data_IF_066794181306
#
_entry.id   IF_066794181306
#
_cell.length_a   1.000
_cell.length_b   1.000
_cell.length_c   1.000
_cell.angle_alpha   90.00
_cell.angle_beta   90.00
_cell.angle_gamma   90.00
#
_symmetry.space_group_name_H-M   'P 1'
#
loop_
_entity.id
_entity.type
_entity.pdbx_description
1 polymer ?
#
# COMPACT_ATOMS: atom_id res chain seq x y z
N UNK A 1 -9.31 -3.82 16.31
CA UNK A 1 -8.35 -3.18 16.65
C UNK A 1 -8.00 -1.62 16.33
N UNK A 2 -8.33 -0.85 15.56
CA UNK A 2 -8.46 0.57 15.24
C UNK A 2 -9.41 0.72 15.92
N UNK A 3 -10.41 0.78 16.31
CA UNK A 3 -11.47 0.85 17.04
C UNK A 3 -11.05 1.20 18.47
N UNK A 4 -10.35 -0.05 19.46
CA UNK A 4 -10.18 0.03 19.94
C UNK A 4 -9.22 1.46 20.39
N UNK A 5 -7.91 1.06 19.31
CA UNK A 5 -7.15 2.20 19.48
C UNK A 5 -7.49 3.50 19.29
N UNK A 6 -8.35 3.81 18.15
CA UNK A 6 -9.18 5.37 18.73
C UNK A 6 -9.76 5.83 20.31
N UNK A 7 -10.07 5.22 20.89
CA UNK A 7 -10.56 5.30 22.21
C UNK A 7 -9.37 5.07 22.97
N UNK A 8 -8.49 4.46 22.76
CA UNK A 8 -7.56 4.29 23.83
C UNK A 8 -6.18 3.95 24.13
N UNK A 9 -5.55 4.81 22.72
CA UNK A 9 -4.57 5.20 22.31
C UNK A 9 -3.42 4.10 22.62
N UNK A 10 -3.18 3.17 22.27
CA UNK A 10 -2.41 1.93 22.17
C UNK A 10 -0.98 2.29 21.98
N UNK A 11 0.08 1.90 22.78
CA UNK A 11 1.18 2.10 21.84
C UNK A 11 1.67 1.31 20.89
N UNK A 12 2.73 1.48 20.04
CA UNK A 12 3.31 0.80 18.76
C UNK A 12 3.31 -0.65 19.18
N UNK A 13 3.98 -0.74 20.54
CA UNK A 13 4.24 -2.17 20.93
C UNK A 13 2.71 -3.19 20.61
N UNK A 14 2.23 -2.81 21.32
CA UNK A 14 0.34 -3.35 21.29
C UNK A 14 0.04 -3.35 20.03
N UNK A 15 -0.10 -2.08 19.37
CA UNK A 15 -0.66 -2.72 17.75
C UNK A 15 -0.03 -3.45 16.91
N UNK A 16 1.19 -3.79 16.91
CA UNK A 16 2.35 -4.46 16.30
C UNK A 16 2.03 -5.86 16.58
N UNK A 17 1.73 -5.96 17.76
CA UNK A 17 1.18 -7.44 18.59
C UNK A 17 0.06 -7.86 18.17
N UNK A 18 -1.00 -7.09 17.94
CA UNK A 18 -2.21 -7.26 17.71
C UNK A 18 -2.09 -7.38 16.14
N UNK A 19 -1.48 -6.96 15.04
CA UNK A 19 -1.78 -7.00 13.94
C UNK A 19 -0.75 -8.37 13.90
N UNK A 20 0.18 -8.82 14.47
CA UNK A 20 1.15 -10.31 14.41
C UNK A 20 0.22 -11.28 14.57
N UNK A 21 -0.94 -10.96 15.36
CA UNK A 21 -2.07 -12.19 15.98
C UNK A 21 -3.13 -12.28 14.96
N UNK A 22 -3.14 -11.23 14.34
CA UNK A 22 -4.38 -10.98 13.24
C UNK A 22 -3.59 -11.75 11.98
N UNK A 23 -2.81 -11.47 11.23
CA UNK A 23 -1.34 -11.89 10.32
C UNK A 23 -1.27 -13.33 10.56
N UNK A 24 -1.01 -13.94 11.37
CA UNK A 24 -1.16 -14.97 12.46
C UNK A 24 -2.33 -16.17 11.70
N UNK A 25 -3.46 -15.47 12.08
CA UNK A 25 -4.56 -16.31 12.16
C UNK A 25 -5.27 -16.69 10.34
N UNK A 26 -4.72 -15.52 9.99
CA UNK A 26 -4.60 -15.52 8.23
C UNK A 26 -4.33 -16.48 7.95
N UNK A 27 -3.06 -16.23 8.13
CA UNK A 27 -1.85 -17.66 7.41
C UNK A 27 -2.61 -18.63 7.51
N UNK A 28 -3.50 -19.08 8.69
CA UNK A 28 -3.64 -20.29 9.71
C UNK A 28 -5.27 -20.63 8.76
N UNK A 29 -5.95 -19.74 8.17
CA UNK A 29 -7.39 -19.35 7.50
C UNK A 29 -6.96 -19.85 6.00
N UNK A 30 -5.40 -19.93 5.35
CA UNK A 30 -5.35 -19.82 3.98
C UNK A 30 -5.13 -18.64 3.15
N UNK A 31 -4.98 -17.63 3.79
CA UNK A 31 -5.20 -15.99 3.35
C UNK A 31 -3.23 -16.37 3.50
N UNK A 32 -2.38 -17.01 2.06
CA UNK A 32 -0.87 -16.85 2.55
C UNK A 32 -0.29 -17.17 1.20
N UNK A 33 1.18 -16.45 0.96
CA UNK A 33 1.82 -16.37 -0.06
C UNK A 33 2.58 -17.70 -0.25
N UNK A 34 2.14 -18.31 -1.80
CA UNK A 34 2.87 -19.98 -1.29
C UNK A 34 3.93 -19.47 -2.64
N UNK A 35 3.35 -18.70 -3.57
CA UNK A 35 4.37 -18.85 -4.55
C UNK A 35 4.71 -17.31 -4.85
N UNK A 36 5.90 -16.94 -5.90
CA UNK A 36 6.18 -15.84 -5.93
C UNK A 36 6.64 -16.18 -7.45
N UNK A 37 6.00 -14.92 -8.49
CA UNK A 37 6.38 -14.72 -9.66
C UNK A 37 7.96 -14.38 -10.00
N UNK A 38 8.31 -15.11 -10.45
CA UNK A 38 9.56 -14.48 -11.18
C UNK A 38 9.60 -13.93 -12.31
N UNK A 39 9.84 -12.86 -13.11
CA UNK A 39 10.31 -12.16 -13.99
C UNK A 39 11.03 -12.77 -14.99
N UNK A 40 11.68 -13.15 -14.73
CA UNK A 40 13.10 -13.98 -15.68
C UNK A 40 13.28 -15.45 -15.83
N UNK A 41 12.28 -16.09 -15.41
CA UNK A 41 12.36 -17.87 -15.06
C UNK A 41 11.05 -18.18 -14.62
N UNK A 42 10.85 -19.19 -13.62
CA UNK A 42 10.40 -20.40 -13.15
C UNK A 42 9.48 -19.26 -12.02
N UNK A 43 8.61 -19.62 -11.50
CA UNK A 43 7.95 -19.28 -10.04
C UNK A 43 8.46 -19.75 -8.87
N UNK A 44 8.88 -18.99 -8.21
CA UNK A 44 9.68 -19.68 -6.95
C UNK A 44 8.36 -20.13 -5.26
N UNK A 45 8.69 -21.35 -5.34
CA UNK A 45 7.66 -21.74 -4.50
C UNK A 45 8.00 -21.74 -3.08
N UNK A 46 7.46 -21.17 -1.91
CA UNK A 46 8.03 -20.08 -0.86
C UNK A 46 8.28 -21.53 0.42
N UNK A 47 7.43 -22.62 0.46
CA UNK A 47 7.52 -23.42 1.68
C UNK A 47 7.31 -22.82 2.76
N UNK A 48 8.72 -23.17 3.78
CA UNK A 48 8.30 -22.70 4.79
C UNK A 48 8.18 -21.21 5.48
N UNK A 49 9.19 -20.26 4.16
CA UNK A 49 9.30 -19.04 4.12
C UNK A 49 7.54 -17.97 3.90
N UNK A 50 7.33 -18.90 3.47
CA UNK A 50 5.60 -18.57 3.06
C UNK A 50 4.77 -18.24 4.87
N UNK A 51 5.20 -18.48 6.03
CA UNK A 51 4.68 -17.77 6.51
C UNK A 51 5.02 -16.58 6.91
N UNK A 52 6.44 -16.43 7.33
CA UNK A 52 6.83 -15.30 8.19
C UNK A 52 7.00 -14.01 6.95
N UNK A 53 7.01 -14.66 5.31
CA UNK A 53 6.82 -13.87 4.36
C UNK A 53 5.15 -13.11 4.44
N UNK A 54 4.07 -14.58 4.70
CA UNK A 54 2.67 -13.15 4.81
C UNK A 54 2.65 -12.73 6.03
N UNK A 55 3.60 -12.72 7.19
CA UNK A 55 3.16 -12.19 8.29
C UNK A 55 3.44 -10.51 7.87
N UNK A 56 4.67 -10.49 7.08
CA UNK A 56 5.78 -9.45 7.12
C UNK A 56 4.86 -8.83 6.29
N UNK A 57 3.63 -9.35 5.40
CA UNK A 57 3.04 -8.37 4.35
C UNK A 57 1.84 -7.79 4.68
N UNK A 58 0.82 -9.00 5.84
CA UNK A 58 0.47 -8.18 6.68
C UNK A 58 0.32 -6.57 7.01
N UNK A 59 1.67 -7.19 7.69
CA UNK A 59 1.98 -6.24 8.40
C UNK A 59 2.07 -4.87 7.72
N UNK A 60 2.93 -5.21 6.53
CA UNK A 60 3.51 -4.06 6.03
C UNK A 60 2.35 -2.83 5.43
N UNK A 61 1.46 -3.65 4.69
CA UNK A 61 0.35 -3.19 4.15
C UNK A 61 -0.55 -2.39 5.30
N UNK A 62 -1.09 -3.25 6.05
CA UNK A 62 -1.64 -2.64 7.19
C UNK A 62 -1.38 -1.36 7.95
N UNK A 63 0.01 -1.16 8.26
CA UNK A 63 0.75 -0.24 9.10
C UNK A 63 1.13 1.37 7.69
N UNK A 64 1.12 0.60 6.44
CA UNK A 64 1.43 2.11 5.40
C UNK A 64 0.06 2.41 4.62
N UNK A 65 -1.38 1.87 4.97
CA UNK A 65 -2.16 2.23 4.96
C UNK A 65 -2.62 3.72 5.87
N UNK A 66 -2.42 3.11 7.21
CA UNK A 66 -2.67 3.67 8.47
C UNK A 66 -1.49 5.39 8.41
N UNK A 67 -0.01 5.12 7.64
CA UNK A 67 0.72 6.10 7.30
C UNK A 67 0.33 6.95 6.77
N UNK A 68 -0.59 6.66 5.43
CA UNK A 68 -0.76 7.51 4.56
C UNK A 68 -1.88 8.32 4.78
N UNK A 69 -2.82 8.08 5.68
CA UNK A 69 -4.04 8.29 5.86
C UNK A 69 -3.98 9.98 7.12
N UNK A 70 -2.58 10.65 6.52
CA UNK A 70 -2.25 12.06 7.09
C UNK A 70 -2.66 12.84 6.51
N UNK A 71 -3.13 12.66 5.17
CA UNK A 71 -3.67 13.81 3.75
C UNK A 71 -5.41 13.33 3.71
N UNK A 72 -6.01 14.19 3.77
CA UNK A 72 -7.51 14.08 3.37
C UNK A 72 -7.43 13.56 2.07
N UNK A 73 -8.07 12.89 1.71
CA UNK A 73 -8.94 11.71 0.55
C UNK A 73 -7.41 10.84 0.32
N UNK A 74 -5.96 11.05 0.55
CA UNK A 74 -5.53 10.44 -0.04
C UNK A 74 -5.17 8.57 0.38
N UNK A 75 -5.38 8.67 1.23
CA UNK A 75 -5.30 6.64 1.86
C UNK A 75 -6.83 6.52 0.91
N UNK A 76 -8.05 7.11 0.92
CA UNK A 76 -9.17 6.61 0.79
C UNK A 76 -9.43 6.41 -0.73
N UNK A 77 -8.76 7.31 -1.86
CA UNK A 77 -8.62 7.41 -2.85
C UNK A 77 -7.55 6.39 -3.88
N UNK A 78 -6.55 6.38 -2.93
CA UNK A 78 -5.48 4.89 -3.36
C UNK A 78 -6.15 3.65 -3.07
N UNK A 79 -6.87 3.70 -1.81
CA UNK A 79 -7.79 2.35 -1.67
C UNK A 79 -8.82 1.92 -2.87
N UNK A 80 -9.50 2.96 -3.44
CA UNK A 80 -10.06 2.65 -4.69
C UNK A 80 -9.64 2.45 -5.79
N UNK A 81 -8.15 3.17 -6.07
CA UNK A 81 -7.82 2.65 -7.02
C UNK A 81 -6.65 1.61 -6.93
N UNK A 82 -6.52 1.12 -5.49
CA UNK A 82 -5.75 -0.38 -5.62
C UNK A 82 -6.64 -1.63 -5.88
N UNK A 83 -7.73 -1.21 -5.46
CA UNK A 83 -9.49 -2.32 -5.35
C UNK A 83 -9.68 -2.28 -7.06
N UNK A 84 -9.78 -1.04 -7.45
CA UNK A 84 -9.90 -1.23 -9.12
C UNK A 84 -9.32 -2.44 -10.17
N UNK A 85 -7.63 -2.21 -9.87
CA UNK A 85 -6.96 -3.09 -10.01
C UNK A 85 -7.49 -4.52 -9.30
N UNK A 86 -7.88 -4.95 -8.17
CA UNK A 86 -8.42 -6.02 -7.51
C UNK A 86 -9.34 -6.69 -8.09
N UNK A 87 -9.80 -5.32 -8.71
CA UNK A 87 -11.42 -5.99 -9.53
C UNK A 87 -11.36 -6.41 -10.74
N UNK A 88 -10.50 -5.81 -11.48
CA UNK A 88 -10.14 -6.16 -12.86
C UNK A 88 -9.36 -7.10 -13.11
N UNK A 89 -8.39 -8.08 -11.91
CA UNK A 89 -7.97 -8.82 -11.88
C UNK A 89 -9.10 -10.38 -11.30
N UNK A 90 -9.51 -9.85 -11.04
CA UNK A 90 -10.78 -10.55 -10.05
C UNK A 90 -11.47 -10.93 -11.42
N UNK A 91 -11.65 -10.61 -12.27
CA UNK A 91 -12.73 -10.51 -13.73
C UNK A 91 -12.02 -11.10 -14.50
N UNK A 92 -10.24 -10.96 -14.67
CA UNK A 92 -9.69 -11.77 -15.87
C UNK A 92 -9.25 -13.06 -15.44
N UNK A 93 -9.87 -13.30 -13.99
CA UNK A 93 -9.16 -14.94 -13.51
C UNK A 93 -10.73 -15.31 -13.45
N UNK A 94 -11.83 -14.78 -13.11
CA UNK A 94 -13.21 -14.95 -12.93
C UNK A 94 -13.38 -15.55 -11.21
N UNK A 95 -12.71 -14.98 -10.87
CA UNK A 95 -12.48 -15.16 -9.26
C UNK A 95 -13.18 -14.29 -8.76
N UNK A 96 -14.74 -14.55 -8.38
CA UNK A 96 -16.41 -14.06 -7.35
C UNK A 96 -15.82 -13.09 -6.01
N UNK A 97 -15.01 -14.07 -5.96
CA UNK A 97 -14.84 -13.78 -4.27
C UNK A 97 -14.01 -12.61 -4.14
N UNK A 98 -12.76 -12.33 -5.08
CA UNK A 98 -12.03 -11.00 -5.06
C UNK A 98 -13.01 -9.74 -5.61
N UNK A 99 -13.78 -10.33 -6.74
CA UNK A 99 -14.77 -9.23 -7.24
C UNK A 99 -15.37 -8.51 -6.15
N UNK A 100 -16.49 -9.28 -5.21
CA UNK A 100 -17.06 -8.53 -4.86
C UNK A 100 -16.49 -7.95 -3.33
N UNK A 101 -15.60 -8.87 -2.66
CA UNK A 101 -14.83 -7.81 -2.11
C UNK A 101 -14.03 -6.77 -2.40
N UNK A 102 -13.78 -6.57 -2.93
CA UNK A 102 -12.92 -5.29 -4.11
C UNK A 102 -14.12 -4.18 -4.58
N UNK A 103 -14.81 -4.69 -5.08
CA UNK A 103 -16.11 -3.76 -5.61
C UNK A 103 -16.79 -2.86 -4.25
N UNK A 104 -16.98 -4.09 -2.60
CA UNK A 104 -17.41 -3.43 -1.45
C UNK A 104 -16.73 -2.67 -1.11
N UNK A 105 -15.67 -2.40 -1.32
CA UNK A 105 -14.35 -1.59 -0.64
C UNK A 105 -14.57 -0.09 -1.53
N UNK A 106 -14.33 -0.42 -3.07
CA UNK A 106 -14.68 0.27 -3.87
C UNK A 106 -16.00 1.46 -3.49
N UNK A 107 -17.18 0.82 -3.56
CA UNK A 107 -18.16 1.52 -3.31
C UNK A 107 -18.15 2.46 -1.67
N UNK A 108 -17.45 1.27 -0.69
CA UNK A 108 -17.24 2.27 0.53
C UNK A 108 -16.16 3.32 0.60
N UNK A 109 -15.30 2.65 0.05
CA UNK A 109 -14.37 4.26 0.10
C UNK A 109 -14.54 5.50 -1.00
N UNK A 110 -15.42 5.19 -1.91
CA UNK A 110 -16.17 6.42 -2.75
C UNK A 110 -16.90 6.83 -2.02
N UNK A 111 -17.93 6.32 -1.49
CA UNK A 111 -18.98 7.19 0.10
C UNK A 111 -17.62 7.70 0.67
N UNK A 112 -17.60 7.28 1.26
CA UNK A 112 -16.69 8.09 2.37
C UNK A 112 -15.47 9.19 1.75
N UNK A 113 -14.99 8.90 0.63
CA UNK A 113 -13.95 9.62 -0.25
C UNK A 113 -14.74 11.29 -0.20
N UNK A 114 -15.90 11.21 -0.63
CA UNK A 114 -16.97 12.36 -0.69
C UNK A 114 -16.97 13.16 0.37
N UNK A 115 -16.63 12.54 1.70
CA UNK A 115 -16.62 13.61 2.91
C UNK A 115 -15.18 13.68 3.15
N UNK A 116 -14.17 12.63 2.98
CA UNK A 116 -13.01 13.07 3.32
C UNK A 116 -12.33 13.64 2.08
N UNK A 117 -12.70 14.08 0.87
CA UNK A 117 -11.65 14.58 0.16
C UNK A 117 -11.35 16.03 0.86
N UNK A 118 -9.84 16.61 0.21
CA UNK A 118 -9.45 17.89 0.89
C UNK A 118 -11.19 19.16 0.96
N UNK A 119 -11.26 19.96 1.46
CA UNK A 119 -11.11 19.99 3.08
C UNK A 119 -12.31 18.85 3.73
N UNK A 120 -11.57 18.19 4.12
CA UNK A 120 -12.14 16.66 5.14
C UNK A 120 -13.43 17.31 5.83
N UNK A 121 -14.37 16.74 5.92
CA UNK A 121 -15.53 16.53 6.54
C UNK A 121 -15.74 16.04 7.77
N UNK A 122 -14.79 14.53 8.04
CA UNK A 122 -14.83 13.71 8.47
C UNK A 122 -13.02 12.65 8.33
N UNK A 123 -12.85 12.20 9.32
CA UNK A 123 -11.50 11.56 9.31
C UNK A 123 -11.38 10.31 9.48
N UNK A 124 -10.82 9.03 8.30
CA UNK A 124 -10.73 7.80 8.80
C UNK A 124 -10.70 7.24 9.94
N UNK A 125 -9.05 7.59 10.56
CA UNK A 125 -8.76 7.50 11.70
C UNK A 125 -8.00 6.15 11.88
N UNK A 126 -7.47 5.38 12.98
CA UNK A 126 -7.02 4.39 13.13
C UNK A 126 -8.02 2.79 12.51
N UNK A 127 -8.96 3.10 13.09
CA UNK A 127 -10.30 2.76 12.56
C UNK A 127 -10.67 2.19 11.20
N UNK A 128 -10.54 3.06 9.99
CA UNK A 128 -11.02 3.04 8.57
C UNK A 128 -9.27 2.11 7.74
N UNK A 129 -8.20 2.90 8.84
CA UNK A 129 -7.22 2.96 7.67
C UNK A 129 -6.41 1.39 7.89
N UNK A 130 -6.27 1.20 8.84
CA UNK A 130 -6.16 -0.46 9.40
C UNK A 130 -6.92 -1.41 9.18
N UNK A 131 -8.17 -1.32 8.79
CA UNK A 131 -9.41 -1.76 8.37
C UNK A 131 -9.11 -1.80 6.78
N UNK A 132 -8.70 -0.59 5.83
CA UNK A 132 -8.55 -0.78 4.60
C UNK A 132 -7.38 -1.61 4.28
N UNK A 133 -5.97 -1.25 4.77
CA UNK A 133 -4.83 -2.16 5.18
C UNK A 133 -5.20 -3.83 5.09
N UNK A 134 -5.70 -3.74 5.59
CA UNK A 134 -6.00 -5.31 6.41
C UNK A 134 -6.94 -5.96 5.19
N UNK A 135 -7.80 -5.23 4.58
CA UNK A 135 -8.17 -6.12 3.89
C UNK A 135 -7.77 -6.05 2.16
N UNK A 136 -6.79 -4.85 1.65
CA UNK A 136 -6.19 -4.99 0.79
C UNK A 136 -5.18 -5.99 0.69
N UNK A 137 -4.38 -6.57 1.83
CA UNK A 137 -3.66 -7.57 2.33
C UNK A 137 -4.10 -8.75 2.38
N UNK A 138 -5.32 -8.90 2.26
CA UNK A 138 -6.31 -10.60 2.52
C UNK A 138 -6.96 -10.49 1.10
N UNK A 139 -6.86 -9.80 0.76
CA UNK A 139 -8.13 -10.04 -0.65
C UNK A 139 -6.51 -10.01 -1.89
N UNK A 140 -4.80 -9.29 -1.65
CA UNK A 140 -3.92 -9.74 -2.56
C UNK A 140 -3.09 -10.98 -2.33
N UNK A 141 -3.75 -11.69 -1.41
CA UNK A 141 -3.27 -12.84 -0.94
C UNK A 141 -4.15 -14.14 -1.56
N UNK A 142 -5.54 -13.58 -1.43
CA UNK A 142 -6.28 -14.44 -1.61
C UNK A 142 -6.17 -14.76 -3.44
N UNK A 143 -6.29 -16.17 -3.54
CA UNK A 143 -6.27 -16.82 -5.64
C UNK A 143 -4.79 -17.30 -5.49
N UNK A 144 -3.86 -17.80 -4.42
CA UNK A 144 -2.38 -18.36 -4.43
C UNK A 144 -2.71 -19.34 -4.73
N UNK A 145 -3.85 -20.31 -4.33
CA UNK A 145 -3.85 -21.87 -4.67
C UNK A 145 -4.46 -21.85 -5.90
N UNK A 146 -5.33 -20.97 -6.54
CA UNK A 146 -6.07 -21.95 -7.65
C UNK A 146 -5.38 -20.77 -9.03
N UNK A 147 -4.41 -19.07 -8.92
CA UNK A 147 -4.44 -18.98 -9.57
C UNK A 147 -2.62 -18.22 -9.59
N UNK A 148 -1.65 -19.05 -10.32
CA UNK A 148 -0.35 -18.54 -10.10
C UNK A 148 -0.01 -17.21 -10.40
N UNK A 149 -0.35 -16.85 -11.47
CA UNK A 149 -0.17 -15.61 -11.65
C UNK A 149 -1.16 -14.03 -11.02
N UNK A 150 -2.17 -14.34 -9.93
CA UNK A 150 -3.26 -13.48 -9.26
C UNK A 150 -1.99 -12.56 -8.61
N UNK A 151 -1.34 -14.08 -7.53
CA UNK A 151 -0.56 -13.25 -6.05
C UNK A 151 0.33 -12.34 -6.42
N UNK A 152 1.54 -12.50 -7.49
CA UNK A 152 2.16 -11.59 -7.49
C UNK A 152 1.95 -10.37 -7.89
N UNK A 153 1.12 -10.27 -8.76
CA UNK A 153 0.45 -8.86 -9.29
C UNK A 153 -0.49 -8.19 -8.34
N UNK A 154 -1.37 -9.30 -7.70
CA UNK A 154 -2.33 -8.65 -6.30
C UNK A 154 -0.91 -8.25 -5.33
N UNK A 155 0.07 -8.46 -5.16
CA UNK A 155 1.12 -8.05 -4.38
C UNK A 155 1.81 -6.83 -4.66
N UNK A 156 2.28 -6.58 -5.80
CA UNK A 156 2.79 -5.67 -6.26
C UNK A 156 2.02 -4.32 -6.06
N UNK A 157 0.92 -4.31 -6.27
CA UNK A 157 -0.46 -3.41 -6.36
C UNK A 157 -0.07 -2.33 -5.26
N UNK A 158 -0.39 -3.00 -3.71
CA UNK A 158 0.13 -2.48 -2.58
C UNK A 158 1.07 -1.83 -2.32
N UNK A 159 2.53 -2.91 -2.65
CA UNK A 159 3.70 -2.26 -2.99
C UNK A 159 3.91 -1.14 -3.42
N UNK A 160 3.40 -0.93 -4.35
CA UNK A 160 3.50 0.63 -5.25
C UNK A 160 2.52 1.76 -4.49
N UNK A 161 1.83 1.60 -4.58
CA UNK A 161 0.49 2.57 -4.00
C UNK A 161 1.32 2.75 -2.26
N UNK A 162 1.95 1.89 -1.89
CA UNK A 162 3.31 2.33 -1.04
C UNK A 162 4.49 3.07 -1.31
N UNK A 163 4.74 2.77 -1.94
CA UNK A 163 6.00 3.49 -2.60
C UNK A 163 5.77 5.37 -1.87
N UNK A 164 4.42 5.79 -1.96
CA UNK A 164 4.39 7.21 -1.47
C UNK A 164 4.74 7.31 0.16
N UNK A 165 4.06 6.32 0.91
CA UNK A 165 4.72 5.85 2.07
C UNK A 165 5.95 5.51 2.61
N UNK A 166 6.61 4.66 1.51
CA UNK A 166 7.57 3.84 1.87
C UNK A 166 9.14 4.92 1.70
N UNK A 167 8.48 5.72 0.20
CA UNK A 167 9.75 6.87 0.36
C UNK A 167 9.53 7.49 1.17
N UNK A 168 8.52 8.46 1.89
CA UNK A 168 8.20 9.08 3.07
C UNK A 168 9.12 8.34 4.36
N UNK A 169 9.05 7.08 4.94
CA UNK A 169 10.04 6.46 5.75
C UNK A 169 11.67 6.16 5.96
N UNK A 170 11.00 5.97 3.91
CA UNK A 170 12.45 5.40 3.58
C UNK A 170 13.73 7.38 3.93
N UNK A 171 13.49 7.81 3.55
CA UNK A 171 13.36 9.44 3.04
C UNK A 171 13.68 9.84 4.65
N UNK A 172 12.88 9.82 5.66
CA UNK A 172 13.14 9.88 7.31
C UNK A 172 13.99 8.91 7.96
N UNK A 173 14.26 8.12 7.29
CA UNK A 173 15.12 7.29 7.73
C UNK A 173 17.04 7.59 7.23
N UNK A 174 16.83 7.70 6.38
CA UNK A 174 17.95 8.58 5.49
C UNK A 174 18.62 9.92 6.07
N UNK A 175 17.45 10.61 6.11
CA UNK A 175 17.53 12.05 7.13
C UNK A 175 18.08 11.85 8.35
N UNK A 176 17.59 11.08 9.03
CA UNK A 176 18.07 10.55 10.91
C UNK A 176 19.73 9.99 10.85
N UNK A 177 19.92 8.99 9.27
CA UNK A 177 21.53 8.85 9.89
C UNK A 177 22.02 10.06 8.93
N UNK A 178 21.76 10.65 8.02
CA UNK A 178 22.64 11.90 8.13
C UNK A 178 22.91 12.72 9.20
N UNK A 179 21.77 13.24 10.30
CA UNK A 179 21.85 13.61 11.20
C UNK A 179 22.31 13.61 12.67
N UNK A 180 22.74 11.91 12.20
CA UNK A 180 23.05 11.15 13.53
C UNK A 180 21.88 10.72 14.51
N UNK A 181 20.59 11.02 14.56
CA UNK A 181 19.57 10.99 15.15
C UNK A 181 19.54 9.69 14.92
N UNK A 182 18.91 9.20 16.63
CA UNK A 182 18.22 7.75 16.55
C UNK A 182 16.95 7.28 15.72
N UNK A 183 17.04 6.80 14.83
CA UNK A 183 16.08 6.13 13.66
C UNK A 183 14.69 5.55 14.71
N UNK A 184 14.60 5.47 15.71
CA UNK A 184 13.06 4.98 16.87
C UNK A 184 12.68 5.83 17.40
N UNK A 185 12.91 7.08 16.88
CA UNK A 185 12.39 8.67 17.85
C UNK A 185 11.13 8.43 16.80
N UNK A 186 9.87 9.12 17.14
CA UNK A 186 8.69 9.24 16.59
C UNK A 186 9.17 10.66 15.46
N UNK A 187 9.34 10.59 14.16
CA UNK A 187 9.22 11.41 13.57
C UNK A 187 8.04 11.99 13.20
N UNK A 188 7.77 13.24 13.18
CA UNK A 188 6.71 14.11 12.78
C UNK A 188 6.74 14.99 11.37
N UNK A 189 7.58 14.70 10.44
CA UNK A 189 8.08 15.28 9.49
C UNK A 189 7.92 14.47 8.36
N UNK A 190 6.49 13.68 8.02
CA UNK A 190 5.85 13.04 6.96
C UNK A 190 6.12 14.00 5.91
N UNK A 191 6.60 13.34 4.29
CA UNK A 191 6.48 14.05 3.24
C UNK A 191 5.34 14.88 2.78
N UNK A 192 4.11 14.12 3.33
CA UNK A 192 3.19 15.34 3.08
C UNK A 192 3.45 16.67 3.69
N UNK A 193 4.04 16.57 5.34
CA UNK A 193 4.56 18.02 6.04
C UNK A 193 5.62 18.39 4.73
N UNK A 194 5.94 17.53 4.29
CA UNK A 194 7.26 18.32 3.49
C UNK A 194 6.67 19.33 2.25
N UNK A 195 5.66 18.30 1.83
CA UNK A 195 5.30 18.94 0.20
C UNK A 195 4.42 20.12 0.73
N UNK A 196 3.56 20.08 1.53
CA UNK A 196 3.15 21.50 2.70
C UNK A 196 4.04 22.29 2.69
N UNK A 197 5.23 21.93 3.45
CA UNK A 197 6.12 23.29 3.73
C UNK A 197 7.02 23.27 2.19
N UNK A 198 6.75 22.88 1.38
CA UNK A 198 7.45 23.02 0.21
C UNK A 198 6.43 24.09 -0.90
N UNK A 199 5.36 24.15 -0.30
CA UNK A 199 4.07 24.84 -0.83
C UNK A 199 2.82 24.34 -1.76
N UNK A 200 2.90 22.85 -1.46
CA UNK A 200 1.91 22.21 -2.39
C UNK A 200 0.72 22.14 -1.11
N UNK A 201 -0.60 22.32 -1.55
CA UNK A 201 -1.47 22.09 -0.80
C UNK A 201 -2.37 20.43 -1.17
N UNK A 202 -2.66 20.38 0.08
CA UNK A 202 -3.29 19.07 0.31
C UNK A 202 -3.43 18.12 -1.29
N UNK A 203 -4.90 18.60 -1.42
CA UNK A 203 -5.05 18.48 -2.43
C UNK A 203 -4.33 17.65 -3.63
N UNK A 204 -3.24 18.75 -4.22
CA UNK A 204 -2.02 18.15 -5.07
C UNK A 204 -1.43 17.02 -4.55
N UNK A 205 -1.18 16.99 -3.30
CA UNK A 205 -0.55 15.72 -3.25
C UNK A 205 -1.75 14.42 -2.83
N UNK A 206 -2.79 14.32 -2.94
CA UNK A 206 -3.79 13.80 -2.63
C UNK A 206 -3.59 13.22 -4.69
N UNK A 207 -3.99 14.24 -5.27
CA UNK A 207 -3.75 13.86 -6.88
C UNK A 207 -2.42 13.19 -7.32
N UNK A 208 -1.45 13.22 -7.08
CA UNK A 208 -0.39 12.91 -7.16
C UNK A 208 -0.69 11.40 -6.55
N UNK A 209 -0.74 11.38 -5.54
CA UNK A 209 -0.77 10.03 -5.18
C UNK A 209 -1.59 8.83 -5.92
N UNK A 210 -2.58 9.31 -6.63
CA UNK A 210 -3.68 8.82 -7.22
C UNK A 210 -2.81 8.63 -8.62
N UNK A 211 -2.88 9.46 -9.11
CA UNK A 211 -1.63 9.46 -10.53
C UNK A 211 -0.93 8.14 -10.32
N UNK A 212 0.31 8.41 -9.65
CA UNK A 212 1.11 7.17 -9.15
C UNK A 212 0.98 5.81 -9.08
N UNK A 213 -0.21 5.62 -8.60
CA UNK A 213 -1.10 4.89 -7.76
C UNK A 213 -1.65 4.08 -9.06
N UNK A 214 -2.10 4.87 -9.57
CA UNK A 214 -2.82 4.68 -11.42
C UNK A 214 -2.00 3.64 -11.94
N UNK A 215 -0.88 4.24 -12.75
CA UNK A 215 0.16 4.11 -13.31
C UNK A 215 0.26 2.83 -12.96
N UNK A 216 0.77 3.03 -11.61
CA UNK A 216 1.73 1.37 -11.36
C UNK A 216 0.68 0.26 -11.33
N UNK A 217 -0.58 0.52 -10.86
CA UNK A 217 -2.00 -0.26 -11.30
C UNK A 217 -2.03 -0.92 -12.66
N UNK A 218 -1.86 0.05 -13.54
CA UNK A 218 -1.90 -0.49 -14.77
C UNK A 218 -0.49 -1.53 -15.54
N UNK A 219 0.64 -0.75 -14.58
CA UNK A 219 1.62 -2.06 -15.15
C UNK A 219 1.67 -3.08 -14.54
N UNK A 220 0.96 -3.13 -13.09
CA UNK A 220 0.69 -4.13 -12.40
C UNK A 220 0.04 -5.44 -13.23
N UNK A 221 -1.44 -4.56 -13.94
CA UNK A 221 -2.53 -5.58 -14.34
C UNK A 221 -1.65 -5.80 -15.48
N UNK A 222 -0.82 -5.10 -16.40
CA UNK A 222 0.00 -5.37 -17.75
C UNK A 222 0.19 -6.25 -18.02
N UNK A 223 1.22 -6.98 -16.70
CA UNK A 223 2.09 -8.44 -16.53
C UNK A 223 0.91 -9.65 -17.14
N UNK A 224 -0.22 -9.23 -17.04
CA UNK A 224 -1.04 -10.45 -17.26
C UNK A 224 -0.99 -10.65 -18.89
N UNK A 225 -0.63 -8.95 -19.70
CA UNK A 225 -0.53 -9.13 -21.26
C UNK A 225 0.76 -8.80 -21.72
N UNK A 226 1.66 -8.46 -21.24
CA UNK A 226 2.61 -8.59 -21.93
C UNK A 226 4.14 -9.14 -21.19
N UNK A 227 5.00 -8.71 -21.74
CA UNK A 227 6.21 -9.43 -21.51
C UNK A 227 6.63 -9.07 -19.91
N UNK A 228 6.79 -10.18 -18.92
CA UNK A 228 7.19 -9.50 -17.86
C UNK A 228 8.71 -8.47 -17.44
N UNK A 229 9.81 -9.04 -18.52
CA UNK A 229 10.95 -8.10 -18.40
C UNK A 229 10.48 -6.74 -19.15
N UNK A 230 9.82 -6.61 -19.90
CA UNK A 230 9.47 -4.96 -20.13
C UNK A 230 8.89 -4.52 -19.20
N UNK A 231 7.87 -5.14 -19.01
CA UNK A 231 7.18 -4.49 -17.90
C UNK A 231 8.01 -3.88 -16.83
N UNK A 232 9.06 -5.33 -15.80
CA UNK A 232 9.81 -5.53 -15.19
C UNK A 232 10.90 -3.76 -15.23
N UNK A 233 11.63 -3.33 -16.13
CA UNK A 233 11.89 -2.00 -16.65
C UNK A 233 11.45 -1.18 -16.71
N UNK A 234 9.86 -0.85 -17.35
CA UNK A 234 9.23 0.18 -17.59
C UNK A 234 8.79 0.60 -15.83
N UNK A 235 8.63 -0.09 -15.05
CA UNK A 235 8.52 0.07 -13.31
C UNK A 235 9.92 0.24 -12.85
N UNK A 236 11.52 -0.24 -12.92
CA UNK A 236 11.87 0.43 -12.70
C UNK A 236 12.59 1.50 -12.85
N UNK A 237 12.36 1.97 -14.56
CA UNK A 237 12.52 3.35 -14.89
C UNK A 237 11.45 4.46 -14.12
N UNK A 238 10.14 3.92 -14.35
CA UNK A 238 9.25 5.09 -13.43
C UNK A 238 9.47 5.14 -11.66
N UNK A 239 9.89 4.10 -10.99
CA UNK A 239 11.20 4.70 -9.60
C UNK A 239 12.09 5.43 -9.85
N UNK A 240 12.88 5.03 -10.39
CA UNK A 240 14.06 6.07 -10.91
C UNK A 240 13.57 7.61 -11.39
N UNK A 241 12.56 7.88 -12.23
CA UNK A 241 11.99 8.73 -12.69
C UNK A 241 11.22 9.77 -11.77
N UNK A 242 10.40 9.26 -10.39
CA UNK A 242 10.11 9.71 -9.27
C UNK A 242 10.85 9.67 -7.88
N UNK A 243 11.88 8.92 -7.94
CA UNK A 243 12.93 9.22 -6.92
C UNK A 243 14.02 10.50 -7.86
N UNK A 244 13.85 10.75 -8.81
CA UNK A 244 14.82 12.03 -9.67
C UNK A 244 13.85 13.08 -9.15
N UNK A 245 12.71 12.90 -9.04
CA UNK A 245 11.61 13.87 -9.20
C UNK A 245 11.63 14.66 -7.92
N UNK A 246 11.80 13.94 -6.90
CA UNK A 246 11.86 13.89 -5.09
C UNK A 246 13.21 14.48 -4.44
N UNK A 247 13.78 14.21 -5.50
CA UNK A 247 15.68 14.70 -5.41
C UNK A 247 15.60 16.19 -6.03
N UNK A 248 15.24 16.44 -7.33
CA UNK A 248 15.14 17.44 -7.62
C UNK A 248 14.19 18.96 -7.12
N UNK A 249 12.97 18.33 -6.22
CA UNK A 249 12.18 19.30 -6.20
C UNK A 249 12.81 19.53 -4.72
N UNK A 250 13.27 18.76 -4.08
CA UNK A 250 14.53 19.34 -2.72
C UNK A 250 15.26 20.46 -2.69
N UNK A 251 16.11 20.26 -4.38
CA UNK A 251 17.13 20.88 -4.56
C UNK A 251 16.56 22.37 -5.08
N UNK A 252 15.60 22.20 -5.39
CA UNK A 252 14.91 24.02 -5.82
C UNK A 252 14.59 24.72 -4.29
N UNK A 253 14.29 23.57 -3.53
CA UNK A 253 14.22 24.68 -2.09
C UNK A 253 15.23 24.83 -1.00
N UNK A 254 16.68 25.40 -1.27
CA UNK A 254 16.93 25.25 -0.81
C UNK A 254 17.48 26.92 -1.00
#
# INVERSE_FOLDING_TARGET
>A
LGYLDDKRKFTAKYKLLFQIGIACLMYYLGFKIKILTNPFGDDIILGIISFPLTIVWFLLVINAFNLIDGIDGLASGIAVIVNLVLFAVGLLFSNKMIMLLALTLIGSNMAFLKYNFYPAKIFMGDTGSLFIGFNIAAISVTGSIQFKGITTMTLLIPIIALTFPISDTFLAIVRRIKKKESIFLADKEHIHHKMMESGYNQKTISIIGYTITFLFGLIAFGFSFASKEILLVILLLLIILLALFFIFTKGLHK
#
